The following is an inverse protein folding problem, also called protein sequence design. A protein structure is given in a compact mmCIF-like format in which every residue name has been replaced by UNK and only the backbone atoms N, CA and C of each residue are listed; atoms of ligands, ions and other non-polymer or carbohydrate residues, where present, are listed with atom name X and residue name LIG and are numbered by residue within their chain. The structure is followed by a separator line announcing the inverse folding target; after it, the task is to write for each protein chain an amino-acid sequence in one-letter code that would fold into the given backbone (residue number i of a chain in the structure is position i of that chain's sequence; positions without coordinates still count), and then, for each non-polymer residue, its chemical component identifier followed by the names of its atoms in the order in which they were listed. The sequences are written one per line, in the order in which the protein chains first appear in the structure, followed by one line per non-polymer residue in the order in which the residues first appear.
data_IF_361052572590
#
_entry.id   IF_361052572590
#
_cell.length_a   1.000
_cell.length_b   1.000
_cell.length_c   1.000
_cell.angle_alpha   90.00
_cell.angle_beta   90.00
_cell.angle_gamma   90.00
#
_symmetry.space_group_name_H-M   'P 1'
#
loop_
_entity.id
_entity.type
_entity.pdbx_description
1 polymer ?
#
# COMPACT_ATOMS: atom_id res chain seq x y z
N UNK A 1 -4.96 -20.05 9.47
CA UNK A 1 -5.24 -19.14 10.29
C UNK A 1 -3.93 -18.35 10.11
N UNK A 2 -3.00 -17.56 10.00
CA UNK A 2 -1.54 -17.08 10.10
C UNK A 2 -1.96 -15.88 10.80
N UNK A 3 -1.05 -15.07 11.83
CA UNK A 3 -0.72 -14.21 12.79
C UNK A 3 -0.76 -13.10 11.83
N UNK A 4 -1.04 -11.95 11.97
CA UNK A 4 -0.98 -10.59 11.21
C UNK A 4 -0.08 -9.85 11.46
N UNK A 5 0.76 -9.71 12.51
CA UNK A 5 1.69 -8.79 13.78
C UNK A 5 2.59 -9.22 12.78
N UNK A 6 3.80 -9.54 11.69
CA UNK A 6 4.51 -9.93 11.23
C UNK A 6 4.45 -8.65 10.44
N UNK A 7 6.04 -8.52 9.63
CA UNK A 7 6.67 -7.40 8.69
C UNK A 7 6.65 -6.08 9.74
N UNK A 8 7.57 -5.03 9.10
CA UNK A 8 8.00 -3.61 9.21
C UNK A 8 6.43 -2.68 8.56
N UNK A 9 6.22 -2.23 9.56
CA UNK A 9 5.28 -1.14 9.38
C UNK A 9 4.94 -1.18 8.09
N UNK A 10 6.07 -0.41 7.33
CA UNK A 10 6.45 0.38 6.07
C UNK A 10 6.53 -0.61 4.52
N UNK A 11 6.21 -2.10 4.99
CA UNK A 11 5.71 -3.05 4.33
C UNK A 11 5.01 -3.85 4.30
N UNK A 12 4.05 -3.84 4.81
CA UNK A 12 2.67 -4.47 5.59
C UNK A 12 1.99 -4.30 4.20
N UNK A 13 1.71 -5.32 3.66
CA UNK A 13 0.69 -5.18 2.76
C UNK A 13 -0.79 -5.15 3.44
N UNK A 14 -2.00 -4.43 2.68
CA UNK A 14 -3.48 -4.20 2.96
C UNK A 14 -3.98 -5.50 4.01
N UNK A 15 -3.93 -6.58 3.22
CA UNK A 15 -4.19 -7.93 4.06
C UNK A 15 -4.01 -8.03 5.41
N UNK A 16 -2.45 -7.57 5.80
CA UNK A 16 -1.93 -7.65 7.47
C UNK A 16 -2.84 -6.43 7.94
N UNK A 17 -3.03 -5.00 7.44
CA UNK A 17 -3.72 -3.98 8.14
C UNK A 17 -4.74 -4.12 8.38
N UNK A 18 -5.93 -5.19 7.41
CA UNK A 18 -7.49 -4.93 7.71
C UNK A 18 -7.49 -6.46 8.00
N UNK A 19 -6.49 -7.22 8.78
CA UNK A 19 -6.98 -8.72 9.88
C UNK A 19 -7.40 -9.67 8.52
N UNK A 20 -6.96 -9.89 7.70
CA UNK A 20 -6.97 -10.76 6.66
C UNK A 20 -5.99 -12.09 7.24
N UNK A 21 -6.25 -13.30 7.24
CA UNK A 21 -5.45 -14.21 8.40
C UNK A 21 -5.51 -15.17 7.36
N UNK A 22 -6.47 -15.19 6.06
CA UNK A 22 -5.66 -16.40 4.62
C UNK A 22 -5.22 -15.74 3.65
N UNK A 23 -3.79 -15.11 4.12
CA UNK A 23 -2.65 -14.54 3.05
C UNK A 23 -1.53 -15.49 2.56
N UNK A 24 -1.33 -14.99 1.60
CA UNK A 24 -0.24 -16.66 1.25
C UNK A 24 1.26 -15.64 0.85
N UNK A 25 1.74 -16.19 -0.12
CA UNK A 25 2.98 -15.94 -0.85
C UNK A 25 2.98 -14.29 -1.39
N UNK A 26 1.87 -14.16 -1.82
CA UNK A 26 2.12 -12.79 -2.52
C UNK A 26 2.18 -11.56 -1.51
N UNK A 27 2.42 -11.87 -0.11
CA UNK A 27 2.41 -11.02 0.53
C UNK A 27 3.92 -10.36 0.48
N UNK A 28 4.48 -10.95 0.50
CA UNK A 28 6.32 -11.07 -0.31
C UNK A 28 6.38 -10.21 -1.64
N UNK A 29 5.29 -9.90 -2.62
CA UNK A 29 5.44 -9.29 -3.56
C UNK A 29 4.95 -8.06 -3.14
N UNK A 30 4.15 -8.10 -2.06
CA UNK A 30 3.65 -6.30 -1.98
C UNK A 30 5.03 -5.86 -1.11
N UNK A 31 5.71 -6.37 -0.39
CA UNK A 31 6.73 -6.14 0.43
C UNK A 31 7.45 -5.45 -0.49
N UNK A 32 8.00 -6.24 -1.92
CA UNK A 32 9.19 -6.37 -2.77
C UNK A 32 8.38 -4.90 -3.75
N UNK A 33 7.26 -4.56 -3.84
CA UNK A 33 7.00 -3.74 -4.79
C UNK A 33 7.21 -2.19 -3.72
N UNK A 34 6.90 -2.33 -2.40
CA UNK A 34 7.29 -0.93 -1.70
C UNK A 34 8.87 -1.18 -1.45
N UNK A 35 9.30 -1.74 -1.56
CA UNK A 35 10.88 -1.73 -1.72
C UNK A 35 11.53 -0.69 -3.14
N UNK A 36 10.74 -1.77 -3.94
CA UNK A 36 10.76 -1.07 -5.46
C UNK A 36 10.83 0.16 -5.58
N UNK A 37 9.35 0.55 -5.08
CA UNK A 37 9.12 1.77 -5.65
C UNK A 37 9.75 2.82 -4.69
N UNK A 38 10.64 2.23 -3.43
CA UNK A 38 11.19 3.53 -2.67
C UNK A 38 12.81 3.55 -3.15
N UNK A 39 13.20 2.79 -4.08
CA UNK A 39 13.92 2.41 -4.55
C UNK A 39 13.88 3.79 -5.89
N UNK A 40 13.23 3.32 -6.79
CA UNK A 40 13.39 3.84 -8.34
C UNK A 40 12.57 4.99 -8.27
N UNK A 41 11.65 5.55 -6.77
CA UNK A 41 11.25 7.36 -6.32
C UNK A 41 12.28 7.94 -5.62
N UNK A 42 13.59 6.87 -5.07
CA UNK A 42 14.19 8.23 -3.75
C UNK A 42 13.24 8.10 -2.82
N UNK A 43 12.39 7.34 -2.79
CA UNK A 43 11.51 7.75 -1.45
C UNK A 43 11.44 6.20 -0.38
N UNK A 44 12.07 6.68 0.59
CA UNK A 44 12.15 5.78 1.97
C UNK A 44 11.55 5.99 2.98
N UNK A 45 10.34 5.34 3.28
CA UNK A 45 9.37 4.40 3.09
C UNK A 45 8.83 5.31 1.92
N UNK A 46 8.16 4.34 0.63
CA UNK A 46 7.72 4.68 -0.07
C UNK A 46 5.72 5.22 0.22
N UNK A 47 5.46 4.05 1.41
CA UNK A 47 3.83 4.37 2.14
C UNK A 47 4.70 4.41 3.40
N UNK A 48 4.36 5.61 4.35
CA UNK A 48 5.17 6.26 5.70
C UNK A 48 4.29 6.64 6.33
N UNK A 49 3.59 5.86 6.68
CA UNK A 49 2.23 5.61 8.18
C UNK A 49 2.79 5.93 9.03
N UNK A 50 2.10 6.33 9.94
CA UNK A 50 2.66 6.79 11.54
C UNK A 50 2.38 5.57 12.64
N UNK A 51 1.33 4.31 12.50
CA UNK A 51 0.89 3.85 12.96
C UNK A 51 0.35 2.70 11.84
N UNK A 52 -0.26 1.22 12.19
CA UNK A 52 -0.64 0.26 11.21
C UNK A 52 -2.12 1.11 10.55
N UNK A 53 -3.14 1.95 10.87
CA UNK A 53 -3.99 2.67 10.93
C UNK A 53 -3.53 3.47 9.57
N UNK A 54 -2.75 4.42 9.86
CA UNK A 54 -2.10 5.50 9.30
C UNK A 54 -2.05 4.76 8.10
N UNK A 55 -1.12 4.09 8.28
CA UNK A 55 -0.06 3.43 6.95
C UNK A 55 -1.53 2.36 5.99
N UNK A 56 -2.18 1.93 6.30
CA UNK A 56 -3.55 1.54 5.34
C UNK A 56 -3.92 3.41 4.87
N UNK A 57 -4.22 3.79 5.36
CA UNK A 57 -4.31 5.49 5.32
C UNK A 57 -3.88 5.88 3.86
N UNK A 58 -1.88 6.00 4.28
CA UNK A 58 -1.15 6.17 2.86
C UNK A 58 -1.13 4.94 1.47
N UNK A 59 -1.40 4.20 1.81
CA UNK A 59 -1.85 3.23 0.59
C UNK A 59 -3.05 3.23 -0.51
N UNK A 60 -4.43 3.75 0.24
CA UNK A 60 -5.37 4.32 -0.35
C UNK A 60 -5.31 5.60 -0.70
N UNK A 61 -4.54 6.29 -0.23
CA UNK A 61 -4.09 7.80 -0.79
C UNK A 61 -3.30 7.53 -2.24
N UNK A 62 -2.56 6.57 -2.81
CA UNK A 62 -2.15 6.40 -3.50
C UNK A 62 -2.77 5.20 -5.08
N UNK A 63 -3.14 4.26 -4.28
CA UNK A 63 -4.08 3.31 -4.97
C UNK A 63 -5.53 3.24 -5.18
N UNK A 64 -6.20 4.52 -4.42
CA UNK A 64 -7.51 5.38 -4.33
C UNK A 64 -8.14 3.89 -3.26
N UNK A 65 -9.30 4.62 -2.61
CA UNK A 65 -10.47 4.01 -2.14
C UNK A 65 -11.05 2.89 -2.28
N UNK A 66 -11.43 3.32 -3.93
CA UNK A 66 -12.68 2.69 -4.69
C UNK A 66 -11.78 1.25 -4.72
N UNK A 67 -10.42 0.70 -5.15
CA UNK A 67 -9.91 -0.61 -5.04
C UNK A 67 -9.99 -1.37 -3.96
N UNK A 68 -9.87 -0.22 -2.85
CA UNK A 68 -9.55 -0.91 -1.62
C UNK A 68 -11.20 -1.56 -1.19
N UNK A 69 -12.10 -0.56 -1.27
CA UNK A 69 -13.43 -1.17 -0.95
C UNK A 69 -13.95 -2.50 -1.65
N UNK A 70 -13.60 -2.32 -3.10
CA UNK A 70 -13.64 -3.46 -4.16
C UNK A 70 -13.20 -4.33 -3.37
N UNK A 71 -11.94 -4.60 -3.16
CA UNK A 71 -11.36 -5.49 -2.67
C UNK A 71 -11.34 -6.22 -0.77
N UNK A 72 -11.97 -5.05 -0.21
CA UNK A 72 -12.50 -5.95 1.18
C UNK A 72 -14.11 -6.45 1.25
N UNK A 73 -15.20 -6.01 -0.04
CA UNK A 73 -16.25 -6.11 -0.21
C UNK A 73 -15.97 -7.90 -1.22
N UNK A 74 -14.51 -8.02 -2.07
CA UNK A 74 -14.88 -9.13 -2.26
C UNK A 74 -14.19 -10.77 -1.29
N UNK A 75 -13.62 -10.20 -0.46
CA UNK A 75 -13.23 -10.95 0.54
C UNK A 75 -14.22 -11.19 2.11
N UNK A 76 -15.27 -10.15 1.43
CA UNK A 76 -16.21 -10.19 3.03
C UNK A 76 -15.80 -9.46 4.35
N UNK A 77 -14.63 -8.50 4.19
CA UNK A 77 -14.21 -8.06 4.76
C UNK A 77 -14.81 -6.83 5.27
N UNK A 78 -14.72 -6.19 6.49
CA UNK A 78 -15.27 -5.03 7.06
C UNK A 78 -13.88 -4.13 7.65
N UNK A 79 -13.44 -3.24 7.01
CA UNK A 79 -13.07 -1.73 8.42
C UNK A 79 -13.26 -1.90 9.73
N UNK A 80 -12.44 -1.89 10.40
CA UNK A 80 -12.50 -1.51 11.97
C UNK A 80 -13.12 0.23 11.77
N UNK A 81 -13.63 -0.17 13.21
CA UNK A 81 -14.24 1.51 13.44
C UNK A 81 -13.07 2.79 13.69
N UNK A 82 -12.17 2.43 14.05
CA UNK A 82 -10.21 2.70 14.42
C UNK A 82 -10.21 3.77 12.75
N UNK A 83 -10.85 3.53 11.60
CA UNK A 83 -10.93 3.83 10.21
C UNK A 83 -12.19 4.97 10.31
N UNK A 84 -12.75 5.11 10.92
CA UNK A 84 -13.81 6.16 11.17
C UNK A 84 -13.25 7.40 11.38
N UNK A 85 -13.52 8.35 9.91
CA UNK A 85 -12.80 9.39 10.33
C UNK A 85 -11.29 9.75 9.64
N UNK A 86 -10.69 8.72 9.76
CA UNK A 86 -9.28 8.50 9.01
C UNK A 86 -9.17 8.04 7.82
N UNK A 87 -10.07 7.26 7.63
CA UNK A 87 -10.31 6.82 5.94
C UNK A 87 -11.30 7.43 5.08
N UNK A 88 -10.54 8.52 4.06
CA UNK A 88 -11.19 9.33 3.14
C UNK A 88 -11.33 8.63 1.81
N UNK A 89 -11.97 9.42 0.69
CA UNK A 89 -12.29 9.10 -0.11
C UNK A 89 -11.20 9.69 -1.11
N UNK A 90 -10.17 8.89 -2.14
CA UNK A 90 -9.04 9.08 -2.68
C UNK A 90 -9.12 8.43 -4.21
N UNK A 91 -8.72 9.38 -5.14
CA UNK A 91 -8.66 9.12 -6.64
C UNK A 91 -7.17 8.03 -6.35
N UNK A 92 -6.91 7.02 -7.42
CA UNK A 92 -6.11 6.26 -7.72
C UNK A 92 -4.97 7.65 -8.28
N UNK A 93 -3.87 7.35 -8.01
CA UNK A 93 -2.81 8.70 -7.83
C UNK A 93 -1.81 7.23 -9.44
N UNK A 94 -1.49 8.33 -10.82
CA UNK A 94 -0.71 7.74 -11.70
C UNK A 94 0.44 7.48 -11.22
N UNK A 95 1.66 7.00 -11.36
CA UNK A 95 2.91 6.68 -10.88
C UNK A 95 4.09 7.69 -11.06
N UNK A 96 3.43 8.35 -12.85
CA UNK A 96 4.21 9.84 -13.19
C UNK A 96 4.44 10.52 -12.34
N UNK A 97 3.08 10.45 -11.10
CA UNK A 97 3.38 12.09 -10.18
C UNK A 97 4.22 11.68 -8.90
N UNK A 98 5.06 10.68 -9.26
CA UNK A 98 6.07 10.88 -8.04
C UNK A 98 7.25 10.74 -8.85
N UNK A 99 7.48 11.02 -10.01
CA UNK A 99 8.68 11.42 -10.69
C UNK A 99 9.20 12.80 -10.68
N UNK A 100 10.41 13.20 -10.24
CA UNK A 100 11.10 14.52 -10.00
C UNK A 100 12.48 14.51 -10.65
N UNK A 101 13.46 15.76 -10.67
CA UNK A 101 14.40 15.38 -11.28
C UNK A 101 15.40 14.54 -11.04
N UNK A 102 15.22 14.47 -9.67
CA UNK A 102 16.05 13.74 -8.83
C UNK A 102 16.56 12.01 -9.71
N UNK A 103 14.75 11.64 -9.41
CA UNK A 103 14.61 10.49 -9.76
C UNK A 103 14.31 9.85 -11.27
N UNK A 104 13.85 10.89 -11.86
CA UNK A 104 13.59 10.29 -13.63
C UNK A 104 14.44 9.21 -13.84
N UNK A 105 15.83 9.28 -13.31
CA UNK A 105 16.61 8.72 -14.55
C UNK A 105 16.49 7.06 -14.43
N UNK A 106 16.10 6.92 -12.98
CA UNK A 106 15.83 5.42 -12.58
C UNK A 106 13.85 4.84 -12.84
N UNK A 107 13.70 5.73 -13.33
CA UNK A 107 11.73 5.47 -13.46
C UNK A 107 11.78 5.40 -15.12
N UNK A 108 11.45 4.39 -15.44
CA UNK A 108 11.42 4.14 -17.06
C UNK A 108 9.53 3.68 -17.33
N UNK A 109 8.86 3.35 -18.18
CA UNK A 109 7.40 2.79 -18.70
C UNK A 109 7.76 1.65 -18.15
N UNK A 110 8.49 0.28 -18.34
CA UNK A 110 8.67 -1.30 -18.16
C UNK A 110 8.62 -0.64 -16.42
N UNK A 111 9.44 0.02 -15.92
CA UNK A 111 9.63 0.16 -14.00
C UNK A 111 7.95 0.52 -13.24
N UNK A 112 7.57 1.10 -14.51
CA UNK A 112 6.42 1.58 -13.59
C UNK A 112 5.35 0.72 -14.11
N UNK A 113 4.99 0.04 -15.07
CA UNK A 113 4.22 -1.32 -15.36
C UNK A 113 4.59 -2.78 -14.55
N UNK A 114 5.96 -2.95 -13.84
CA UNK A 114 5.54 -4.23 -13.52
C UNK A 114 5.17 -4.76 -11.97
#
# INVERSE_FOLDING_TARGET
EYNVRVASRYFKGPELLVNMRDYDYSLDMWSLGCMFAGMIFIKHPFFHGRDNYDQLVRIAKVLGTDDMLAYLEKYNLTLDSNFDGIMGRYQRKPYDKFVTKENQHLVSPEALDL
#
